data_IF_263163301462
#
_entry.id   IF_263163301462
#
_cell.length_a   1.000
_cell.length_b   1.000
_cell.length_c   1.000
_cell.angle_alpha   90.00
_cell.angle_beta   90.00
_cell.angle_gamma   90.00
#
_symmetry.space_group_name_H-M   'P 1'
#
loop_
_entity.id
_entity.type
_entity.pdbx_description
1 polymer ?
#
# COMPACT_ATOMS: atom_id res chain seq x y z
N UNK A 1 8.44 -1.89 19.79
CA UNK A 1 7.33 -1.46 19.35
C UNK A 1 7.57 -2.08 17.72
N UNK A 2 7.83 -2.71 17.50
CA UNK A 2 7.75 -3.44 16.24
C UNK A 2 6.80 -4.08 15.43
N UNK A 3 5.19 -3.95 15.96
CA UNK A 3 4.50 -4.87 15.43
C UNK A 3 4.57 -5.10 14.17
N UNK A 4 4.48 -6.33 13.70
CA UNK A 4 4.76 -7.04 12.21
C UNK A 4 3.29 -7.26 12.00
N UNK A 5 2.79 -7.24 12.77
CA UNK A 5 1.18 -7.92 12.36
C UNK A 5 0.00 -7.03 11.05
N UNK A 6 0.36 -6.21 10.66
CA UNK A 6 0.00 -5.10 9.70
C UNK A 6 0.70 -5.95 8.48
N UNK A 7 1.95 -6.25 8.48
CA UNK A 7 2.80 -6.82 7.18
C UNK A 7 2.07 -7.88 6.56
N UNK A 8 1.78 -8.25 7.46
CA UNK A 8 1.31 -9.69 6.63
C UNK A 8 -0.56 -9.75 6.25
N UNK A 9 -1.23 -8.62 6.53
CA UNK A 9 -2.48 -8.59 6.02
C UNK A 9 -1.99 -7.49 4.47
N UNK A 10 -1.02 -6.47 4.65
CA UNK A 10 -0.03 -6.51 3.51
C UNK A 10 -0.36 -6.92 2.26
N UNK A 11 0.47 -8.10 2.81
CA UNK A 11 1.48 -9.02 1.82
C UNK A 11 0.14 -9.74 1.19
N UNK A 12 -1.13 -10.53 1.74
CA UNK A 12 -2.23 -10.69 1.77
C UNK A 12 -3.25 -10.05 0.83
N UNK A 13 -2.68 -8.92 1.06
CA UNK A 13 -3.76 -7.60 -0.44
C UNK A 13 -2.80 -7.95 -1.54
N UNK A 14 -1.41 -7.26 -1.46
CA UNK A 14 -0.63 -7.77 -2.56
C UNK A 14 -0.98 -9.01 -3.56
N UNK A 15 -0.80 -10.33 -2.71
CA UNK A 15 -1.31 -11.57 -3.82
C UNK A 15 -2.79 -11.82 -4.24
N UNK A 16 -3.75 -11.04 -3.44
CA UNK A 16 -5.01 -10.99 -3.70
C UNK A 16 -5.41 -9.95 -4.82
N UNK A 17 -4.61 -8.63 -5.45
CA UNK A 17 -4.49 -8.03 -6.53
C UNK A 17 -3.86 -8.76 -7.63
N UNK A 18 -2.81 -8.99 -6.92
CA UNK A 18 -1.86 -10.25 -8.27
C UNK A 18 -2.54 -10.95 -8.89
N UNK A 19 -3.91 -12.03 -7.96
CA UNK A 19 -4.89 -12.60 -8.78
C UNK A 19 -6.09 -12.16 -9.26
N UNK A 20 -5.99 -11.04 -9.13
CA UNK A 20 -7.37 -10.25 -9.79
C UNK A 20 -6.82 -9.27 -11.11
N UNK A 21 -5.71 -9.26 -10.89
CA UNK A 21 -5.41 -8.66 -11.97
C UNK A 21 -4.42 -8.76 -13.16
N UNK A 22 -3.62 -10.42 -12.62
CA UNK A 22 -2.96 -11.38 -13.14
C UNK A 22 -1.35 -10.87 -12.71
N UNK A 23 -0.29 -11.06 -13.41
CA UNK A 23 1.10 -10.98 -12.53
C UNK A 23 1.54 -9.38 -13.10
N UNK A 24 1.75 -9.01 -12.10
CA UNK A 24 2.13 -7.62 -12.41
C UNK A 24 3.94 -7.43 -12.66
N UNK A 25 4.03 -6.74 -13.84
CA UNK A 25 5.70 -6.97 -14.64
C UNK A 25 6.46 -6.18 -14.15
N UNK A 26 6.34 -5.58 -13.22
CA UNK A 26 7.25 -4.53 -12.80
C UNK A 26 6.85 -3.91 -11.13
N UNK A 27 7.37 -4.40 -9.87
CA UNK A 27 7.37 -3.92 -8.71
C UNK A 27 8.60 -3.40 -8.14
N UNK A 28 8.43 -2.10 -7.81
CA UNK A 28 9.30 -1.20 -7.12
C UNK A 28 8.71 -1.01 -5.67
N UNK A 29 10.15 -0.60 -5.10
CA UNK A 29 9.56 -0.66 -3.63
C UNK A 29 10.94 0.33 -3.10
N UNK A 30 9.85 1.22 -2.39
CA UNK A 30 10.91 2.37 -1.13
C UNK A 30 10.49 1.92 0.47
N UNK A 31 11.61 1.94 0.68
CA UNK A 31 11.37 1.47 2.45
C UNK A 31 11.73 0.14 2.83
N UNK A 32 12.07 -0.26 3.94
CA UNK A 32 12.24 -1.35 4.57
C UNK A 32 11.06 -2.63 5.23
N UNK A 33 10.15 -1.78 5.21
CA UNK A 33 8.40 -2.64 5.67
C UNK A 33 8.12 -2.80 3.79
N UNK A 34 8.06 -2.70 2.85
CA UNK A 34 7.54 -2.32 1.41
C UNK A 34 8.37 -3.64 0.95
N UNK A 35 9.85 -3.36 0.91
CA UNK A 35 10.48 -4.84 0.61
C UNK A 35 10.15 -6.59 0.78
N UNK A 36 9.79 -6.07 2.36
CA UNK A 36 9.50 -6.97 3.47
C UNK A 36 8.22 -7.88 2.92
N UNK A 37 6.69 -7.01 2.89
CA UNK A 37 6.01 -7.25 2.75
C UNK A 37 5.94 -8.10 1.01
N UNK A 38 6.37 -7.45 0.12
CA UNK A 38 6.96 -7.65 -1.12
C UNK A 38 7.45 -9.51 -1.00
N UNK A 39 8.22 -9.25 -0.81
CA UNK A 39 9.23 -11.13 -0.25
C UNK A 39 8.07 -11.77 0.25
N UNK A 40 7.54 -11.41 1.68
CA UNK A 40 6.08 -12.31 1.91
C UNK A 40 4.82 -12.56 1.17
N UNK A 41 4.92 -11.50 0.61
CA UNK A 41 3.58 -11.95 -0.90
C UNK A 41 3.94 -13.00 -1.66
N UNK A 42 5.10 -12.69 -2.11
CA UNK A 42 5.68 -14.06 -3.15
C UNK A 42 5.87 -14.94 -2.48
N UNK A 43 6.52 -15.14 -0.81
CA UNK A 43 6.42 -16.54 -0.31
C UNK A 43 4.77 -17.22 -0.07
N UNK A 44 4.10 -16.30 -0.11
CA UNK A 44 2.37 -16.60 0.02
C UNK A 44 1.77 -16.94 -1.46
N UNK A 45 2.58 -16.85 -2.59
CA UNK A 45 2.34 -16.92 -4.06
C UNK A 45 2.86 -18.03 -4.79
N UNK A 46 3.92 -18.63 -4.19
CA UNK A 46 4.68 -19.95 -4.09
C UNK A 46 3.75 -20.75 -4.14
N UNK A 47 3.41 -21.66 -5.31
CA UNK A 47 2.74 -22.43 -5.88
C UNK A 47 1.30 -21.69 -6.77
N UNK A 48 1.29 -21.32 -6.62
CA UNK A 48 0.17 -20.24 -7.18
C UNK A 48 0.85 -19.55 -9.18
N UNK A 49 1.30 -20.34 -9.59
CA UNK A 49 1.36 -19.34 -11.17
C UNK A 49 0.31 -19.12 -11.90
N UNK A 50 0.14 -17.31 -11.73
CA UNK A 50 -0.67 -16.72 -12.78
C UNK A 50 0.33 -16.72 -14.29
N UNK A 51 -0.18 -17.91 -15.10
CA UNK A 51 0.06 -18.06 -16.16
C UNK A 51 0.18 -17.05 -17.06
N UNK A 52 -0.54 -15.75 -17.25
CA UNK A 52 -0.91 -14.76 -17.45
C UNK A 52 -0.21 -13.33 -17.33
N UNK A 53 0.34 -12.50 -17.75
CA UNK A 53 0.94 -11.30 -17.76
C UNK A 53 -0.65 -10.08 -16.84
N UNK A 54 -0.75 -9.68 -16.26
CA UNK A 54 -1.90 -8.60 -15.74
C UNK A 54 -2.26 -7.36 -16.76
N UNK A 55 -2.96 -6.83 -16.86
CA UNK A 55 -3.23 -5.27 -17.62
C UNK A 55 -1.94 -4.37 -16.83
N UNK A 56 -1.95 -4.52 -15.64
CA UNK A 56 -0.95 -3.86 -14.52
C UNK A 56 0.51 -4.03 -14.77
N UNK A 57 1.23 -2.78 -15.45
CA UNK A 57 2.94 -2.96 -15.53
C UNK A 57 3.45 -2.61 -14.24
N UNK A 58 2.90 -1.30 -13.72
CA UNK A 58 4.10 -0.96 -12.20
C UNK A 58 3.10 -1.41 -11.34
N UNK A 59 3.74 -1.89 -9.97
CA UNK A 59 3.35 -1.50 -8.62
C UNK A 59 4.63 -0.88 -7.81
N UNK A 60 3.98 0.39 -7.32
CA UNK A 60 5.21 1.30 -6.44
C UNK A 60 5.11 1.06 -4.94
N UNK A 61 5.46 0.45 -3.99
CA UNK A 61 5.18 0.36 -2.69
C UNK A 61 6.09 1.27 -2.26
N UNK A 62 5.76 2.00 -1.19
CA UNK A 62 6.50 3.41 -0.75
C UNK A 62 5.93 3.17 1.05
N UNK A 63 7.02 2.79 1.72
CA UNK A 63 6.50 3.10 3.30
C UNK A 63 6.15 4.55 3.47
N UNK A 64 5.23 4.48 4.01
CA UNK A 64 5.21 6.14 5.23
C UNK A 64 6.22 7.12 5.45
N UNK A 65 7.33 6.25 6.24
CA UNK A 65 8.55 6.64 6.75
C UNK A 65 9.71 7.59 6.14
N UNK A 66 9.69 7.22 5.13
CA UNK A 66 10.42 7.84 3.38
C UNK A 66 9.96 8.95 3.17
N UNK A 67 8.86 9.80 3.88
CA UNK A 67 8.45 10.94 3.99
C UNK A 67 7.84 11.28 4.93
N UNK A 68 8.35 12.32 5.71
CA UNK A 68 7.42 12.51 7.22
C UNK A 68 7.28 14.17 7.10
N UNK A 69 7.98 14.78 6.03
CA UNK A 69 7.66 16.03 5.66
C UNK A 69 6.34 16.53 5.28
N UNK A 70 6.05 15.75 3.89
CA UNK A 70 4.52 15.95 3.40
C UNK A 70 3.15 15.27 4.56
N UNK A 71 3.39 14.83 5.78
CA UNK A 71 2.27 14.74 6.70
C UNK A 71 2.11 16.23 7.57
N UNK A 72 3.46 16.56 7.85
CA UNK A 72 3.37 17.58 9.09
C UNK A 72 3.00 18.86 8.55
N UNK A 73 3.41 19.10 7.30
CA UNK A 73 2.95 20.17 6.79
C UNK A 73 1.09 20.69 6.96
N UNK A 74 0.57 21.56 7.08
CA UNK A 74 -0.96 21.82 6.93
C UNK A 74 -1.21 21.64 4.90
N UNK A 75 -2.22 20.38 4.97
CA UNK A 75 -2.66 20.46 3.85
C UNK A 75 -3.51 21.61 3.13
N UNK A 76 -2.94 21.99 2.09
CA UNK A 76 -3.94 23.78 1.38
C UNK A 76 -4.82 23.11 0.58
N UNK A 77 -5.34 21.74 0.31
CA UNK A 77 -6.28 21.50 -0.56
C UNK A 77 -7.73 20.91 0.30
N UNK A 78 -8.73 21.65 -0.79
CA UNK A 78 -10.18 21.73 0.21
C UNK A 78 -10.25 20.33 1.13
N UNK A 79 -9.97 19.62 0.79
CA UNK A 79 -10.58 18.01 1.41
C UNK A 79 -9.25 17.96 2.44
N UNK A 80 -8.11 18.05 2.43
CA UNK A 80 -6.72 18.14 3.16
C UNK A 80 -7.17 18.98 4.41
N UNK A 81 -7.56 20.56 4.04
CA UNK A 81 -7.96 21.50 5.33
C UNK A 81 -9.38 20.87 6.06
N UNK A 82 -10.38 20.27 5.66
CA UNK A 82 -11.44 19.54 6.24
C UNK A 82 -10.68 18.33 6.88
N UNK A 83 -10.13 17.88 6.49
CA UNK A 83 -9.85 16.48 6.96
C UNK A 83 -8.68 16.77 8.32
N UNK A 84 -7.66 18.09 8.18
CA UNK A 84 -6.95 18.40 9.51
C UNK A 84 -8.06 19.35 10.30
N UNK A 85 -9.03 20.31 10.24
CA UNK A 85 -9.41 20.78 11.02
C UNK A 85 -11.25 19.92 11.60
N UNK A 86 -11.67 18.80 10.74
CA UNK A 86 -12.88 18.72 11.30
C UNK A 86 -12.57 16.42 11.23
N UNK A 87 -11.76 16.18 10.94
CA UNK A 87 -11.65 14.66 10.72
C UNK A 87 -12.31 13.64 9.73
N UNK A 88 -11.63 13.86 8.74
CA UNK A 88 -12.80 12.87 7.85
C UNK A 88 -12.74 11.55 8.03
N UNK A 89 -13.84 10.70 8.75
CA UNK A 89 -14.01 9.60 8.53
C UNK A 89 -14.99 8.48 7.80
N UNK A 90 -14.19 7.64 6.85
CA UNK A 90 -15.41 7.08 6.25
C UNK A 90 -16.41 7.89 5.25
N UNK A 91 -15.38 8.70 4.33
CA UNK A 91 -16.04 9.53 3.65
C UNK A 91 -17.07 10.47 4.47
N UNK A 92 -17.26 10.42 5.60
CA UNK A 92 -18.25 11.61 6.24
C UNK A 92 -17.57 12.28 7.45
N UNK A 93 -18.20 13.74 7.54
CA UNK A 93 -17.93 14.47 8.46
C UNK A 93 -18.75 14.74 9.69
N UNK A 94 -18.36 14.68 10.72
CA UNK A 94 -19.91 14.97 11.72
C UNK A 94 -19.43 16.26 12.01
N UNK A 95 -20.32 17.17 11.54
CA UNK A 95 -20.37 18.86 11.73
C UNK A 95 -21.54 19.09 12.80
#
# INVERSE_FOLDING_TARGET
NSDLSSLNYVSYIITQIKCLVGNIQRVHTLGKYAKMALKLSDYLSEGFVAEEDGFITDMVLIDRDVDYTSLLLSQLTYEGLLDEVYGIKCGTLLL
#
